data_IF_256155969143
#
_entry.id   IF_256155969143
#
_cell.length_a   1.000
_cell.length_b   1.000
_cell.length_c   1.000
_cell.angle_alpha   90.00
_cell.angle_beta   90.00
_cell.angle_gamma   90.00
#
_symmetry.space_group_name_H-M   'P 1'
#
loop_
_entity.id
_entity.type
_entity.pdbx_description
1 polymer ?
#
# COMPACT_ATOMS: atom_id res chain seq x y z
N UNK A 1 -0.35 0.69 -8.34
CA UNK A 1 -0.94 0.29 -7.11
C UNK A 1 -0.88 -1.42 -8.07
N UNK A 2 -1.22 -1.15 -9.03
CA UNK A 2 -0.52 -2.67 -9.91
C UNK A 2 0.41 -4.17 -9.86
N UNK A 3 1.28 -3.02 -9.63
CA UNK A 3 2.90 -3.43 -9.04
C UNK A 3 2.54 -4.12 -7.63
N UNK A 4 2.21 -3.61 -6.49
CA UNK A 4 2.14 -4.23 -5.17
C UNK A 4 1.30 -5.52 -5.14
N UNK A 5 0.24 -5.82 -5.93
CA UNK A 5 -0.35 -6.77 -5.84
C UNK A 5 0.06 -7.87 -6.80
N UNK A 6 0.66 -7.51 -7.58
CA UNK A 6 1.38 -8.91 -8.45
C UNK A 6 2.65 -9.07 -7.73
N UNK A 7 3.27 -8.07 -6.93
CA UNK A 7 4.65 -8.93 -6.35
C UNK A 7 4.01 -9.34 -5.33
N UNK A 8 2.72 -9.58 -4.89
CA UNK A 8 2.50 -9.87 -3.47
C UNK A 8 1.89 -11.32 -3.64
N UNK A 9 1.10 -11.52 -5.17
CA UNK A 9 0.93 -12.54 -6.05
C UNK A 9 2.11 -13.69 -6.11
N UNK A 10 3.38 -12.82 -7.25
CA UNK A 10 4.33 -13.85 -6.86
C UNK A 10 5.21 -14.11 -6.23
N UNK A 11 5.52 -13.01 -5.08
CA UNK A 11 5.86 -13.26 -4.31
C UNK A 11 5.29 -14.54 -2.82
N UNK A 12 4.15 -14.02 -2.74
CA UNK A 12 3.75 -14.81 -1.69
C UNK A 12 3.05 -15.73 -1.80
N UNK A 13 2.46 -15.92 -2.97
CA UNK A 13 0.69 -16.62 -3.07
C UNK A 13 1.23 -18.07 -3.89
N UNK A 14 2.18 -17.02 -5.06
CA UNK A 14 2.42 -18.39 -6.22
C UNK A 14 3.26 -19.86 -5.43
N UNK A 15 4.44 -19.40 -4.91
CA UNK A 15 5.35 -20.40 -4.54
C UNK A 15 4.54 -21.41 -3.35
N UNK A 16 3.03 -21.31 -2.47
CA UNK A 16 2.67 -21.67 -1.57
C UNK A 16 1.28 -22.92 -2.51
N UNK A 17 0.94 -21.64 -2.88
CA UNK A 17 -0.48 -22.27 -3.98
C UNK A 17 -0.39 -22.60 -4.77
N UNK A 18 0.82 -22.06 -5.80
CA UNK A 18 0.88 -22.14 -7.26
C UNK A 18 0.62 -23.69 -7.69
N UNK A 19 1.25 -24.55 -6.77
CA UNK A 19 1.69 -25.81 -7.08
C UNK A 19 0.26 -27.09 -6.80
N UNK A 20 -0.93 -25.99 -6.27
CA UNK A 20 -2.34 -26.85 -6.32
C UNK A 20 -3.52 -26.84 -7.25
N UNK A 21 -3.47 -27.50 -7.68
CA UNK A 21 -5.00 -27.34 -9.16
C UNK A 21 -6.03 -26.64 -8.17
N UNK A 22 -6.57 -25.76 -8.95
CA UNK A 22 -7.60 -24.90 -8.20
C UNK A 22 -8.65 -25.27 -7.54
N UNK A 23 -9.20 -26.46 -7.95
CA UNK A 23 -10.28 -27.60 -7.74
C UNK A 23 -9.95 -28.49 -5.83
N UNK A 24 -8.36 -27.84 -6.01
CA UNK A 24 -7.66 -28.76 -4.68
C UNK A 24 -7.96 -27.94 -3.35
N UNK A 25 -7.78 -26.59 -3.86
CA UNK A 25 -7.75 -25.42 -3.05
C UNK A 25 -9.20 -25.77 -1.97
N UNK A 26 -8.98 -26.32 -0.78
CA UNK A 26 -9.84 -26.71 -0.06
C UNK A 26 -9.51 -25.41 1.46
N UNK A 27 -10.70 -25.03 2.03
CA UNK A 27 -10.53 -23.94 3.37
C UNK A 27 -9.36 -24.13 4.38
N UNK A 28 -8.96 -25.57 4.43
CA UNK A 28 -7.87 -25.75 5.19
C UNK A 28 -6.28 -25.88 4.40
N UNK A 29 -6.44 -26.09 3.50
CA UNK A 29 -5.29 -25.86 2.78
C UNK A 29 -4.87 -24.04 2.86
N UNK A 30 -6.49 -22.98 2.72
CA UNK A 30 -5.94 -21.70 2.51
C UNK A 30 -5.86 -21.15 4.12
N UNK A 31 -6.34 -21.62 4.68
CA UNK A 31 -6.07 -21.79 6.38
C UNK A 31 -4.77 -21.89 6.79
N UNK A 32 -4.19 -22.62 6.57
CA UNK A 32 -3.07 -23.09 6.74
C UNK A 32 -1.50 -22.09 5.86
N UNK A 33 -1.88 -21.50 4.98
CA UNK A 33 -1.59 -20.55 4.06
C UNK A 33 -1.75 -19.63 4.81
N UNK A 34 -2.68 -18.79 5.48
CA UNK A 34 -2.54 -17.71 6.37
C UNK A 34 -1.82 -17.98 7.75
N UNK A 35 -2.40 -18.95 8.31
CA UNK A 35 -1.27 -19.41 9.98
C UNK A 35 0.19 -19.39 9.36
N UNK A 36 0.93 -20.06 8.09
CA UNK A 36 1.79 -19.64 7.88
C UNK A 36 2.79 -18.35 7.70
N UNK A 37 1.84 -17.45 6.93
CA UNK A 37 2.46 -15.95 6.72
C UNK A 37 2.02 -15.38 8.47
N UNK A 38 1.32 -15.89 9.24
CA UNK A 38 1.23 -15.19 10.41
C UNK A 38 2.42 -15.53 11.16
N UNK A 39 2.58 -16.91 11.07
CA UNK A 39 4.51 -17.23 11.63
C UNK A 39 5.28 -16.53 11.32
N UNK A 40 5.00 -15.99 10.16
CA UNK A 40 6.03 -15.33 9.10
C UNK A 40 6.04 -13.81 9.67
N UNK A 41 5.46 -13.41 11.07
CA UNK A 41 5.42 -12.42 11.51
C UNK A 41 5.03 -11.07 10.73
N UNK A 42 4.03 -11.53 9.64
CA UNK A 42 3.65 -10.55 8.59
C UNK A 42 2.09 -9.90 9.62
N UNK A 43 2.30 -8.24 9.72
CA UNK A 43 1.04 -7.58 9.94
C UNK A 43 -0.30 -7.56 9.74
N UNK A 44 -1.27 -7.47 10.45
CA UNK A 44 -2.57 -7.60 9.73
C UNK A 44 -3.08 -6.85 9.01
N UNK A 45 -2.80 -5.56 8.62
CA UNK A 45 -3.05 -5.62 7.20
C UNK A 45 -2.20 -6.17 5.54
N UNK A 46 -1.02 -7.07 5.93
CA UNK A 46 -0.41 -7.36 4.95
C UNK A 46 -1.64 -9.01 4.39
N UNK A 47 -1.96 -9.11 6.01
CA UNK A 47 -3.07 -10.24 5.71
C UNK A 47 -3.95 -10.19 5.50
N UNK A 48 -4.30 -9.23 5.41
CA UNK A 48 -6.18 -8.71 5.04
C UNK A 48 -5.69 -8.33 3.82
N UNK A 49 -4.49 -7.99 2.49
CA UNK A 49 -4.43 -7.63 1.60
C UNK A 49 -4.47 -9.51 1.31
N UNK A 50 -3.43 -10.23 1.55
CA UNK A 50 -3.43 -11.23 0.51
C UNK A 50 -4.68 -11.92 0.49
N UNK A 51 -5.35 -11.91 1.81
CA UNK A 51 -6.63 -12.77 2.24
C UNK A 51 -7.71 -11.78 1.02
N UNK A 52 -7.44 -11.01 0.70
CA UNK A 52 -8.46 -10.07 -0.22
C UNK A 52 -8.43 -10.05 -1.58
N UNK A 53 -6.65 -10.40 -2.53
CA UNK A 53 -6.57 -10.85 -3.49
C UNK A 53 -6.83 -12.24 -3.62
N UNK A 54 -6.79 -13.38 -2.49
CA UNK A 54 -7.50 -15.00 -2.86
C UNK A 54 -8.60 -14.61 -2.88
N UNK A 55 -9.61 -13.91 -2.19
CA UNK A 55 -10.59 -13.65 -2.41
C UNK A 55 -11.69 -12.40 -3.68
N UNK A 56 -10.70 -12.00 -4.06
CA UNK A 56 -11.49 -11.64 -5.51
C UNK A 56 -10.88 -12.59 -6.75
N UNK A 57 -9.81 -13.03 -6.61
CA UNK A 57 -9.93 -13.84 -7.60
C UNK A 57 -9.99 -15.46 -7.25
N UNK A 58 -10.89 -15.87 -6.50
CA UNK A 58 -11.30 -17.70 -6.29
C UNK A 58 -12.89 -17.24 -6.45
N UNK A 59 -13.29 -15.63 -5.78
CA UNK A 59 -14.75 -15.21 -6.73
C UNK A 59 -14.92 -15.22 -8.25
N UNK A 60 -13.63 -14.78 -9.00
CA UNK A 60 -13.45 -14.59 -10.59
C UNK A 60 -13.41 -16.46 -10.84
N UNK A 61 -12.78 -17.15 -10.41
CA UNK A 61 -12.85 -18.64 -10.62
C UNK A 61 -13.95 -19.22 -10.54
N UNK A 62 -14.75 -19.20 -9.64
CA UNK A 62 -16.49 -19.35 -9.40
C UNK A 62 -17.23 -18.58 -10.37
N UNK A 63 -17.08 -17.33 -10.66
CA UNK A 63 -18.24 -16.84 -11.80
C UNK A 63 -17.24 -15.80 -12.01
N UNK A 64 -16.81 -15.48 -13.59
CA UNK A 64 -17.94 -16.10 -14.42
C UNK A 64 -17.06 -17.54 -14.77
N UNK A 65 -15.89 -17.78 -14.67
CA UNK A 65 -15.16 -18.93 -15.16
C UNK A 65 -15.96 -20.46 -15.04
N UNK A 66 -16.60 -20.74 -13.95
CA UNK A 66 -17.27 -21.70 -13.20
C UNK A 66 -15.76 -22.95 -12.92
N UNK A 67 -14.85 -22.67 -12.61
CA UNK A 67 -13.66 -23.86 -12.44
C UNK A 67 -14.06 -24.39 -10.82
N UNK A 68 -14.54 -23.21 -10.08
CA UNK A 68 -14.91 -24.45 -9.11
C UNK A 68 -16.49 -23.91 -8.44
N UNK A 69 -17.09 -24.41 -7.57
CA UNK A 69 -18.42 -23.99 -7.13
C UNK A 69 -18.73 -22.90 -6.27
N UNK A 70 -17.43 -23.22 -5.07
CA UNK A 70 -17.92 -21.98 -4.58
C UNK A 70 -16.31 -21.32 -4.04
N UNK A 71 -16.24 -21.06 -3.07
CA UNK A 71 -15.01 -19.59 -2.58
C UNK A 71 -14.52 -20.53 -1.52
N UNK A 72 -13.70 -20.72 -1.37
CA UNK A 72 -13.18 -21.67 0.09
C UNK A 72 -12.87 -20.87 0.80
N UNK A 73 -12.18 -19.63 0.39
CA UNK A 73 -11.53 -18.37 1.34
C UNK A 73 -12.68 -17.89 1.93
N UNK A 74 -13.78 -18.19 1.87
CA UNK A 74 -14.78 -17.74 2.95
C UNK A 74 -15.02 -18.56 4.29
N UNK A 75 -14.39 -19.92 4.38
CA UNK A 75 -14.38 -20.04 5.32
C UNK A 75 -13.38 -20.12 6.19
N UNK A 76 -11.96 -19.20 5.92
CA UNK A 76 -11.06 -19.15 6.51
C UNK A 76 -10.77 -17.71 7.60
N UNK A 77 -10.63 -18.13 8.70
CA UNK A 77 -10.69 -17.03 9.60
C UNK A 77 -9.45 -16.48 10.13
N UNK A 78 -8.88 -14.99 9.76
CA UNK A 78 -7.58 -14.57 10.76
C UNK A 78 -7.58 -14.30 11.84
N UNK A 79 -6.89 -15.17 12.54
CA UNK A 79 -6.21 -15.25 13.54
C UNK A 79 -5.25 -14.65 13.97
N UNK A 80 -5.46 -13.05 14.20
CA UNK A 80 -4.56 -12.24 14.30
C UNK A 80 -4.56 -11.25 15.47
N UNK A 81 -4.32 -11.74 16.82
CA UNK A 81 -4.28 -10.71 18.39
C UNK A 81 -4.03 -9.35 17.25
N UNK A 82 -5.19 -8.71 17.76
CA UNK A 82 -5.24 -7.35 17.39
C UNK A 82 -4.42 -6.41 18.04
N UNK A 83 -2.71 -5.96 17.12
CA UNK A 83 -1.85 -5.03 17.66
C UNK A 83 -2.69 -3.80 17.39
N UNK A 84 -2.80 -2.97 18.83
CA UNK A 84 -3.52 -2.47 19.01
C UNK A 84 -3.59 -1.02 18.13
N UNK A 85 -4.77 -0.23 18.38
CA UNK A 85 -4.80 1.03 17.20
C UNK A 85 -3.49 1.59 18.29
N UNK A 86 -2.79 2.19 16.77
CA UNK A 86 -1.69 2.64 16.72
C UNK A 86 -2.21 4.14 17.96
N UNK A 87 -1.37 4.12 19.02
CA UNK A 87 -1.28 5.36 19.90
C UNK A 87 -0.67 6.27 19.17
N UNK A 88 -0.56 7.81 20.00
CA UNK A 88 -0.26 8.90 19.50
C UNK A 88 0.86 8.78 19.75
N UNK A 89 1.41 8.30 20.69
CA UNK A 89 3.05 8.06 20.06
C UNK A 89 3.48 7.00 19.15
N UNK A 90 2.78 5.96 18.89
CA UNK A 90 3.21 5.29 17.68
C UNK A 90 3.65 6.08 16.58
N UNK A 91 2.26 6.99 16.38
CA UNK A 91 2.40 7.91 15.20
C UNK A 91 3.82 8.90 14.72
N UNK A 92 4.68 8.59 15.55
CA UNK A 92 5.91 9.76 15.61
C UNK A 92 5.47 11.15 15.09
N UNK A 93 4.34 11.79 15.62
CA UNK A 93 4.63 12.65 15.23
C UNK A 93 5.51 13.66 15.79
N UNK A 94 6.09 14.69 14.82
CA UNK A 94 7.35 15.42 14.92
C UNK A 94 7.25 16.69 15.68
N UNK A 95 8.33 16.98 16.27
CA UNK A 95 7.85 18.15 17.38
C UNK A 95 8.11 19.21 16.34
N UNK A 96 7.33 20.04 16.60
CA UNK A 96 7.95 21.56 16.49
C UNK A 96 9.11 22.25 16.47
N UNK A 97 10.12 21.85 17.32
CA UNK A 97 11.11 22.14 17.02
C UNK A 97 12.13 21.08 15.69
N UNK A 98 11.73 19.89 15.81
CA UNK A 98 12.02 19.10 14.57
C UNK A 98 11.51 19.79 13.08
N UNK A 99 10.79 20.41 13.13
CA UNK A 99 9.84 21.07 12.02
C UNK A 99 10.68 22.23 11.63
N UNK A 100 10.97 23.13 12.71
CA UNK A 100 11.70 24.16 12.44
C UNK A 100 13.35 23.85 12.54
N UNK A 101 14.09 23.15 12.56
CA UNK A 101 14.93 22.10 11.98
C UNK A 101 15.51 22.10 10.61
N UNK A 102 14.23 20.84 10.31
CA UNK A 102 14.12 20.90 8.97
C UNK A 102 13.81 21.98 7.92
N UNK A 103 12.63 22.84 8.71
CA UNK A 103 12.44 24.04 7.84
C UNK A 103 13.85 25.03 7.48
N UNK A 104 15.11 24.84 7.96
CA UNK A 104 16.29 25.75 8.12
C UNK A 104 17.08 24.88 7.19
N UNK A 105 17.13 23.38 7.48
CA UNK A 105 17.98 22.28 6.15
C UNK A 105 17.11 22.87 4.83
N UNK A 106 15.85 22.53 4.32
CA UNK A 106 15.32 22.68 3.28
C UNK A 106 15.31 24.02 3.03
N UNK A 107 16.20 25.13 2.82
CA UNK A 107 16.40 26.52 2.73
C UNK A 107 15.65 26.86 1.12
N UNK A 108 15.97 28.14 0.92
CA UNK A 108 15.42 28.81 -0.61
C UNK A 108 16.40 28.19 -1.71
N UNK A 109 16.13 27.82 -2.29
CA UNK A 109 17.11 27.00 -3.37
C UNK A 109 17.17 25.51 -3.20
N UNK A 110 16.51 24.96 -1.98
CA UNK A 110 16.48 23.37 -2.23
C UNK A 110 15.52 23.10 -2.86
N UNK A 111 16.02 21.59 -3.50
CA UNK A 111 14.14 21.22 -4.68
C UNK A 111 13.06 20.91 -4.06
N UNK A 112 12.82 20.83 -2.39
CA UNK A 112 11.89 20.07 -1.92
C UNK A 112 11.61 21.24 -0.92
N UNK A 113 12.25 22.37 -0.97
CA UNK A 113 11.82 23.47 -0.33
C UNK A 113 9.89 23.94 -0.05
N UNK A 114 10.00 24.41 -1.59
CA UNK A 114 7.90 24.55 -1.78
C UNK A 114 7.37 24.03 -1.52
N UNK A 115 7.79 22.40 -1.60
CA UNK A 115 6.63 21.08 -1.31
C UNK A 115 6.67 20.61 0.24
N UNK A 116 7.90 20.89 0.84
CA UNK A 116 8.03 21.33 2.41
C UNK A 116 6.52 22.24 3.12
N UNK A 117 6.97 23.40 2.55
CA UNK A 117 5.99 23.87 2.90
C UNK A 117 4.73 24.12 2.82
N UNK A 118 4.51 23.88 1.41
CA UNK A 118 2.99 23.40 1.47
C UNK A 118 2.17 22.22 2.20
N UNK A 119 3.30 21.64 2.16
CA UNK A 119 2.47 20.23 3.57
C UNK A 119 2.71 20.47 4.43
N UNK A 120 3.31 21.07 5.17
CA UNK A 120 3.56 21.86 6.71
C UNK A 120 2.28 22.81 6.94
N UNK A 121 1.56 23.58 5.65
CA UNK A 121 0.78 24.81 6.07
C UNK A 121 -0.90 24.00 5.73
N UNK A 122 -0.91 23.41 4.57
CA UNK A 122 -2.21 22.59 4.09
C UNK A 122 -2.17 21.21 4.45
N UNK A 123 -1.24 20.67 5.19
CA UNK A 123 -1.43 19.11 5.22
C UNK A 123 -1.82 17.87 4.49
N UNK A 124 -1.42 18.53 3.20
CA UNK A 124 -2.06 17.63 1.93
C UNK A 124 -1.19 16.45 2.03
N UNK A 125 -1.28 15.06 1.45
CA UNK A 125 -0.59 14.11 1.33
C UNK A 125 0.83 14.12 0.64
N UNK A 126 1.80 13.96 0.94
CA UNK A 126 3.04 13.94 0.24
C UNK A 126 3.22 13.95 -1.67
N UNK A 127 2.15 12.85 -2.28
CA UNK A 127 1.99 12.41 -3.27
C UNK A 127 0.46 13.61 -3.83
N UNK A 128 0.24 14.08 -3.50
CA UNK A 128 -0.83 15.11 -3.77
C UNK A 128 0.51 16.65 -4.01
N UNK A 129 1.55 16.98 -3.20
CA UNK A 129 2.52 17.83 -3.30
C UNK A 129 3.15 17.65 -4.70
N UNK A 130 3.52 16.25 -4.88
CA UNK A 130 4.67 15.94 -5.90
C UNK A 130 3.88 15.91 -7.03
N UNK A 131 3.15 15.64 -7.18
CA UNK A 131 2.31 15.90 -9.16
C UNK A 131 1.70 17.30 -8.58
N UNK A 132 1.09 18.68 -8.04
CA UNK A 132 0.96 20.09 -7.89
C UNK A 132 2.01 20.98 -8.32
N UNK A 133 3.22 20.67 -6.88
CA UNK A 133 4.76 20.38 -7.99
C UNK A 133 5.23 21.28 -8.69
N UNK A 134 5.38 19.93 -9.07
CA UNK A 134 6.49 19.75 -10.21
C UNK A 134 5.20 20.37 -11.85
N UNK A 135 3.70 19.70 -11.54
CA UNK A 135 2.92 20.41 -13.02
C UNK A 135 3.18 21.88 -12.30
N UNK A 136 3.40 22.56 -11.72
CA UNK A 136 3.58 24.40 -11.42
C UNK A 136 4.65 24.63 -11.97
N UNK A 137 5.96 24.01 -11.63
CA UNK A 137 7.23 24.03 -12.25
C UNK A 137 7.36 23.99 -13.46
N UNK A 138 6.77 23.20 -13.80
CA UNK A 138 6.84 22.77 -15.68
C UNK A 138 5.80 23.75 -16.38
N UNK A 139 5.20 24.36 -15.75
CA UNK A 139 3.94 25.32 -16.23
C UNK A 139 4.96 27.02 -15.82
N UNK A 140 5.32 27.23 -14.98
CA UNK A 140 6.08 28.02 -14.86
C UNK A 140 7.44 28.52 -15.80
N UNK A 141 7.85 27.19 -15.85
CA UNK A 141 9.24 27.17 -17.09
C UNK A 141 8.67 27.08 -18.19
N UNK A 142 7.39 26.72 -18.85
CA UNK A 142 6.92 26.94 -20.12
C UNK A 142 6.31 28.37 -20.48
N UNK A 143 5.89 29.04 -19.12
CA UNK A 143 5.58 30.26 -19.18
C UNK A 143 6.40 31.33 -18.98
N UNK A 144 7.65 31.02 -18.34
CA UNK A 144 8.86 31.69 -18.35
C UNK A 144 9.30 31.63 -20.28
N UNK A 145 9.67 30.61 -20.70
CA UNK A 145 10.12 30.37 -21.90
C UNK A 145 9.16 30.88 -23.12
N UNK A 146 8.26 31.07 -23.39
CA UNK A 146 7.14 32.10 -24.18
C UNK A 146 7.33 33.19 -24.18
N UNK A 147 7.56 33.47 -22.89
CA UNK A 147 7.83 35.34 -22.69
C UNK A 147 8.80 35.90 -23.33
N UNK A 148 10.13 34.78 -23.62
CA UNK A 148 11.31 35.44 -24.49
C UNK A 148 11.50 35.04 -25.42
N UNK A 149 10.72 35.04 -26.45
CA UNK A 149 10.88 35.18 -27.94
C UNK A 149 9.66 35.87 -28.43
#
# INVERSE_FOLDING_TARGET
MYSYYESAIRIHILPHLGKYKLRSLTPHVLQQFMNLKVREGFARPTLNILAGILNKSLKQAVYPYKYISENPIQYVELMIETSRRPTREDLKIQSKENLQKLSRYFCEGHPFHVAFQIGLHTGVKVGEVQNTTLEKLVRLWISNLIITH
#
